data_IF_727343249403
#
_entry.id   IF_727343249403
#
_cell.length_a   1.000
_cell.length_b   1.000
_cell.length_c   1.000
_cell.angle_alpha   90.00
_cell.angle_beta   90.00
_cell.angle_gamma   90.00
#
_symmetry.space_group_name_H-M   'P 1'
#
loop_
_entity.id
_entity.type
_entity.pdbx_description
1 polymer ?
#
# COMPACT_ATOMS: atom_id res chain seq x y z
N UNK A 1 -14.28 -21.56 -16.38
CA UNK A 1 -13.57 -22.48 -17.20
C UNK A 1 -14.99 -23.74 -17.08
N UNK A 2 -15.26 -24.87 -17.53
CA UNK A 2 -16.09 -25.56 -17.86
C UNK A 2 -15.50 -26.70 -16.09
N UNK A 3 -16.61 -27.12 -15.47
CA UNK A 3 -15.88 -27.91 -14.16
C UNK A 3 -16.88 -29.24 -14.57
N UNK A 4 -16.19 -30.52 -14.43
CA UNK A 4 -16.08 -32.01 -14.71
C UNK A 4 -16.00 -32.22 -13.81
N UNK A 5 -16.01 -33.92 -13.86
CA UNK A 5 -15.39 -34.64 -12.37
C UNK A 5 -13.95 -35.09 -12.41
N UNK A 6 -13.50 -34.78 -13.74
CA UNK A 6 -11.83 -34.79 -13.92
C UNK A 6 -11.48 -33.93 -13.37
N UNK A 7 -11.74 -32.35 -13.28
CA UNK A 7 -11.27 -31.21 -12.78
C UNK A 7 -11.69 -30.83 -11.95
N UNK A 8 -12.52 -31.65 -10.71
CA UNK A 8 -12.97 -30.74 -9.11
C UNK A 8 -11.88 -30.60 -8.46
N UNK A 9 -10.64 -30.85 -8.43
CA UNK A 9 -9.76 -31.19 -7.32
C UNK A 9 -8.79 -29.92 -7.59
N UNK A 10 -8.59 -29.73 -9.16
CA UNK A 10 -8.27 -28.27 -9.44
C UNK A 10 -9.14 -27.42 -9.44
N UNK A 11 -9.99 -27.18 -9.61
CA UNK A 11 -11.00 -25.98 -8.61
C UNK A 11 -10.95 -26.05 -7.45
N UNK A 12 -11.01 -26.62 -6.52
CA UNK A 12 -10.60 -26.79 -5.24
C UNK A 12 -9.16 -26.36 -4.70
N UNK A 13 -8.18 -26.79 -5.34
CA UNK A 13 -6.77 -26.08 -5.17
C UNK A 13 -7.23 -24.60 -5.97
N UNK A 14 -7.64 -24.03 -6.77
CA UNK A 14 -7.86 -22.97 -7.37
C UNK A 14 -8.14 -21.79 -5.94
N UNK A 15 -9.53 -22.52 -5.48
CA UNK A 15 -10.32 -21.89 -4.35
C UNK A 15 -9.17 -21.21 -3.43
N UNK A 16 -8.24 -21.87 -2.70
CA UNK A 16 -7.40 -21.67 -2.18
C UNK A 16 -6.38 -20.03 -2.01
N UNK A 17 -6.50 -19.82 -3.68
CA UNK A 17 -5.30 -19.23 -3.84
C UNK A 17 -6.36 -17.40 -4.04
N UNK A 18 -7.66 -18.05 -4.60
CA UNK A 18 -8.50 -16.71 -5.22
C UNK A 18 -10.23 -17.20 -4.87
N UNK A 19 -11.18 -16.55 -4.14
CA UNK A 19 -12.42 -16.80 -4.92
C UNK A 19 -12.61 -17.39 -5.97
N UNK A 20 -13.87 -18.89 -6.14
CA UNK A 20 -13.89 -19.22 -7.27
C UNK A 20 -15.65 -19.59 -7.07
N UNK A 21 -16.12 -18.72 -8.25
CA UNK A 21 -17.75 -18.89 -8.42
C UNK A 21 -18.09 -19.72 -9.16
N UNK A 22 -18.53 -20.98 -8.35
CA UNK A 22 -18.98 -22.21 -9.35
C UNK A 22 -20.84 -21.93 -9.63
N UNK A 23 -21.25 -22.00 -10.84
CA UNK A 23 -22.65 -21.87 -11.34
C UNK A 23 -22.97 -22.35 -11.87
N UNK A 24 -23.68 -23.05 -11.33
CA UNK A 24 -24.73 -24.73 -11.84
C UNK A 24 -26.10 -23.97 -12.89
N UNK A 25 -25.69 -24.41 -14.57
CA UNK A 25 -26.56 -24.02 -14.85
C UNK A 25 -27.22 -25.09 -15.91
N UNK A 26 -28.26 -24.98 -16.77
CA UNK A 26 -28.70 -25.77 -18.03
C UNK A 26 -28.61 -24.90 -19.40
N UNK A 27 -28.13 -26.19 -20.09
CA UNK A 27 -28.69 -24.99 -21.67
C UNK A 27 -30.05 -24.74 -22.09
N UNK A 28 -30.88 -25.51 -21.91
CA UNK A 28 -32.60 -25.46 -21.97
C UNK A 28 -33.22 -24.45 -21.04
N UNK A 29 -32.27 -23.55 -19.96
CA UNK A 29 -32.67 -22.71 -19.40
C UNK A 29 -32.16 -21.28 -19.83
N UNK A 30 -32.99 -20.40 -20.37
CA UNK A 30 -32.42 -18.86 -20.79
C UNK A 30 -31.98 -18.28 -19.96
N UNK A 31 -32.47 -18.16 -18.93
CA UNK A 31 -32.20 -17.41 -17.82
C UNK A 31 -31.14 -18.02 -16.59
N UNK A 32 -30.59 -19.30 -17.06
CA UNK A 32 -29.28 -19.87 -16.22
C UNK A 32 -28.08 -19.27 -17.49
N UNK A 33 -27.86 -19.52 -18.91
CA UNK A 33 -27.23 -18.59 -19.73
C UNK A 33 -27.28 -17.57 -19.22
N UNK A 34 -28.20 -16.51 -18.74
CA UNK A 34 -28.06 -15.19 -18.54
C UNK A 34 -27.11 -14.66 -17.42
N UNK A 35 -27.63 -15.85 -16.33
CA UNK A 35 -26.82 -15.38 -15.68
C UNK A 35 -24.84 -16.14 -15.77
N UNK A 36 -25.00 -16.40 -16.18
CA UNK A 36 -23.53 -17.54 -16.48
C UNK A 36 -22.85 -16.31 -17.29
N UNK A 37 -23.42 -15.62 -18.51
CA UNK A 37 -22.70 -14.53 -19.15
C UNK A 37 -22.48 -13.44 -18.58
N UNK A 38 -23.58 -12.90 -17.22
CA UNK A 38 -23.49 -11.94 -16.40
C UNK A 38 -22.10 -11.94 -15.31
N UNK A 39 -22.32 -13.69 -15.13
CA UNK A 39 -21.05 -13.99 -14.21
C UNK A 39 -19.61 -13.67 -14.97
N UNK A 40 -19.71 -13.93 -16.14
CA UNK A 40 -18.47 -14.06 -17.15
C UNK A 40 -17.91 -13.02 -17.13
N UNK A 41 -19.03 -11.52 -16.86
CA UNK A 41 -18.26 -10.31 -17.81
C UNK A 41 -18.42 -9.69 -15.91
N UNK A 42 -18.64 -10.04 -14.79
CA UNK A 42 -18.34 -9.41 -13.52
C UNK A 42 -17.19 -9.95 -13.16
N UNK A 43 -16.67 -10.91 -13.46
CA UNK A 43 -15.46 -11.78 -13.26
C UNK A 43 -13.94 -10.95 -14.04
N UNK A 44 -14.28 -10.43 -15.14
CA UNK A 44 -12.95 -9.34 -16.08
C UNK A 44 -12.88 -8.21 -15.41
N UNK A 45 -13.57 -7.90 -14.10
CA UNK A 45 -13.18 -6.76 -13.41
C UNK A 45 -12.76 -7.21 -12.40
N UNK A 46 -12.59 -8.63 -12.00
CA UNK A 46 -11.42 -8.85 -10.55
C UNK A 46 -10.55 -10.13 -11.13
N UNK A 47 -9.55 -9.25 -11.94
CA UNK A 47 -8.87 -10.22 -12.41
C UNK A 47 -7.15 -10.77 -11.29
N UNK A 48 -7.62 -12.30 -11.28
CA UNK A 48 -6.78 -12.67 -9.96
C UNK A 48 -7.25 -12.94 -8.74
N UNK A 49 -8.54 -12.18 -8.95
CA UNK A 49 -9.20 -12.25 -7.41
C UNK A 49 -10.49 -13.42 -7.27
N UNK A 50 -11.04 -13.35 -8.64
CA UNK A 50 -12.34 -14.57 -9.13
C UNK A 50 -12.03 -15.02 -9.93
N UNK A 51 -12.21 -16.39 -10.17
CA UNK A 51 -12.36 -17.42 -10.92
C UNK A 51 -14.12 -18.00 -11.13
N UNK A 52 -14.10 -18.23 -12.98
CA UNK A 52 -15.26 -19.11 -12.72
C UNK A 52 -15.52 -20.07 -13.11
N UNK A 53 -15.75 -21.56 -12.92
CA UNK A 53 -16.13 -22.28 -13.00
C UNK A 53 -17.55 -22.35 -12.95
N UNK A 54 -17.98 -22.94 -14.37
CA UNK A 54 -19.34 -23.37 -14.63
C UNK A 54 -19.79 -24.79 -14.84
N UNK A 55 -20.76 -25.67 -14.68
CA UNK A 55 -21.30 -26.91 -14.68
C UNK A 55 -22.67 -27.02 -15.06
N UNK A 56 -22.38 -27.66 -16.36
CA UNK A 56 -23.66 -27.59 -17.20
C UNK A 56 -24.22 -28.84 -16.52
N UNK A 57 -25.50 -28.89 -15.88
CA UNK A 57 -26.55 -30.02 -15.18
C UNK A 57 -26.57 -30.97 -15.86
N UNK A 58 -27.33 -30.58 -17.00
CA UNK A 58 -27.57 -31.61 -18.09
C UNK A 58 -26.27 -32.65 -18.21
N UNK A 59 -25.54 -32.41 -18.21
CA UNK A 59 -24.20 -33.69 -18.93
C UNK A 59 -23.47 -34.04 -17.21
N UNK A 60 -23.57 -32.78 -16.19
CA UNK A 60 -22.83 -33.45 -14.75
C UNK A 60 -23.79 -33.78 -13.67
N UNK A 61 -24.85 -33.95 -14.00
CA UNK A 61 -26.12 -34.73 -13.03
C UNK A 61 -25.18 -35.14 -11.35
N UNK A 62 -23.90 -36.09 -11.77
CA UNK A 62 -23.22 -36.51 -11.02
C UNK A 62 -22.76 -35.19 -9.69
N UNK A 63 -22.22 -34.21 -10.35
CA UNK A 63 -21.90 -32.57 -9.46
C UNK A 63 -23.30 -31.77 -9.16
N UNK A 64 -24.01 -31.82 -9.72
CA UNK A 64 -25.08 -31.33 -9.17
C UNK A 64 -25.78 -32.11 -8.08
N UNK A 65 -25.42 -33.11 -8.12
CA UNK A 65 -26.27 -34.38 -7.09
C UNK A 65 -25.08 -34.20 -5.57
N UNK A 66 -23.76 -34.09 -6.01
CA UNK A 66 -22.40 -33.87 -4.88
C UNK A 66 -22.64 -32.08 -4.27
N UNK A 67 -23.18 -31.20 -4.47
CA UNK A 67 -23.11 -30.25 -4.50
C UNK A 67 -24.66 -30.01 -3.51
N UNK A 68 -25.27 -30.95 -3.73
CA UNK A 68 -26.89 -30.69 -3.17
C UNK A 68 -27.83 -29.57 -4.30
N UNK A 69 -27.47 -29.36 -5.42
CA UNK A 69 -28.07 -28.46 -6.32
C UNK A 69 -29.26 -28.72 -6.64
N UNK A 70 -30.39 -28.13 -6.06
CA UNK A 70 -32.12 -28.15 -6.13
C UNK A 70 -32.75 -26.77 -6.93
N UNK A 71 -32.19 -26.40 -7.56
CA UNK A 71 -32.74 -25.18 -8.62
C UNK A 71 -31.67 -24.86 -9.42
N UNK A 72 -31.83 -24.24 -10.45
CA UNK A 72 -31.41 -23.88 -11.35
C UNK A 72 -32.12 -22.19 -11.92
N UNK A 73 -30.81 -21.23 -11.83
CA UNK A 73 -29.50 -21.38 -11.85
C UNK A 73 -29.10 -21.45 -10.31
N UNK A 74 -28.34 -21.97 -10.03
CA UNK A 74 -27.11 -21.14 -8.57
C UNK A 74 -25.63 -21.39 -8.73
N UNK A 75 -25.74 -20.19 -7.53
CA UNK A 75 -24.22 -20.12 -7.83
C UNK A 75 -23.86 -20.45 -6.09
N UNK A 76 -22.31 -20.85 -6.20
CA UNK A 76 -21.66 -21.30 -4.88
C UNK A 76 -20.72 -20.57 -5.17
N UNK A 77 -19.71 -20.29 -4.03
CA UNK A 77 -18.76 -19.18 -3.60
C UNK A 77 -17.79 -20.68 -3.16
N UNK A 78 -16.90 -20.48 -3.51
CA UNK A 78 -15.60 -21.45 -2.89
C UNK A 78 -14.30 -20.62 -2.28
N UNK A 79 -14.17 -20.99 -0.70
CA UNK A 79 -12.37 -20.74 -0.63
C UNK A 79 -12.27 -21.31 -0.07
N UNK A 80 -10.99 -22.06 0.16
CA UNK A 80 -9.96 -22.80 0.77
C UNK A 80 -10.82 -23.97 0.76
N UNK A 81 -11.23 -24.34 -0.38
CA UNK A 81 -11.97 -25.82 -0.25
C UNK A 81 -13.39 -25.88 0.54
N UNK A 82 -13.98 -24.88 0.69
CA UNK A 82 -15.46 -24.77 1.14
C UNK A 82 -16.02 -24.15 0.53
N UNK A 83 -17.42 -24.01 0.62
CA UNK A 83 -18.80 -23.30 0.09
C UNK A 83 -18.81 -22.00 1.02
N UNK A 84 -18.43 -21.28 1.53
CA UNK A 84 -18.40 -19.92 2.02
C UNK A 84 -19.84 -18.89 1.97
N UNK A 85 -20.67 -19.03 0.79
CA UNK A 85 -21.90 -18.25 0.41
C UNK A 85 -22.29 -18.55 -1.43
N UNK A 86 -23.51 -18.03 -1.47
CA UNK A 86 -24.39 -18.54 -2.70
C UNK A 86 -25.43 -18.02 -2.82
N UNK A 87 -25.80 -18.11 -3.65
CA UNK A 87 -27.47 -17.61 -3.76
C UNK A 87 -28.18 -18.50 -5.26
N UNK A 88 -29.11 -18.70 -5.20
CA UNK A 88 -30.57 -19.27 -6.25
C UNK A 88 -30.98 -18.47 -6.94
N UNK A 89 -31.45 -18.86 -8.33
CA UNK A 89 -31.95 -18.09 -9.20
C UNK A 89 -30.98 -16.73 -9.80
N UNK A 90 -32.14 -16.19 -10.70
CA UNK A 90 -31.38 -14.85 -11.08
C UNK A 90 -30.93 -13.61 -9.87
N UNK A 91 -30.11 -12.94 -10.07
CA UNK A 91 -29.96 -12.02 -9.17
C UNK A 91 -29.33 -10.25 -10.65
N UNK A 92 -29.83 -9.69 -9.80
CA UNK A 92 -29.55 -8.64 -10.60
C UNK A 92 -27.55 -8.33 -10.31
N UNK A 93 -26.90 -7.82 -11.07
CA UNK A 93 -25.44 -7.50 -10.83
C UNK A 93 -25.18 -6.85 -9.98
N UNK A 94 -25.99 -5.57 -9.33
CA UNK A 94 -25.69 -4.96 -7.81
C UNK A 94 -25.79 -6.15 -6.76
N UNK A 95 -26.87 -6.57 -6.49
CA UNK A 95 -27.00 -8.33 -5.80
C UNK A 95 -25.92 -9.13 -6.12
N UNK A 96 -25.39 -9.27 -7.08
CA UNK A 96 -24.08 -10.47 -7.20
C UNK A 96 -22.98 -9.72 -7.01
N UNK A 97 -22.56 -8.25 -7.20
CA UNK A 97 -21.27 -7.90 -6.65
C UNK A 97 -21.32 -7.40 -4.91
N UNK A 98 -22.82 -6.89 -4.43
CA UNK A 98 -22.39 -7.04 -3.02
C UNK A 98 -22.52 -8.36 -2.36
N UNK A 99 -23.01 -9.59 -2.76
CA UNK A 99 -22.46 -11.09 -2.63
C UNK A 99 -20.70 -11.06 -2.48
N UNK A 100 -20.60 -11.08 -3.31
CA UNK A 100 -19.11 -11.02 -4.08
C UNK A 100 -17.93 -10.25 -3.12
N UNK A 101 -18.62 -9.16 -3.35
CA UNK A 101 -17.26 -8.20 -2.59
C UNK A 101 -17.42 -8.36 -0.49
N UNK A 102 -17.83 -9.68 0.11
CA UNK A 102 -18.09 -9.99 1.25
C UNK A 102 -16.85 -10.72 1.06
N UNK A 103 -16.62 -11.39 0.09
CA UNK A 103 -15.63 -12.69 -0.14
C UNK A 103 -14.25 -11.94 -0.64
N UNK A 104 -14.49 -10.72 -1.97
CA UNK A 104 -12.90 -10.32 -2.20
C UNK A 104 -12.35 -9.92 -1.08
N UNK A 105 -10.86 -10.04 -1.21
CA UNK A 105 -10.02 -8.75 -1.09
C UNK A 105 -10.22 -7.51 -0.67
N UNK A 106 -10.30 -6.55 0.06
CA UNK A 106 -10.50 -4.98 0.01
C UNK A 106 -9.44 -4.76 -0.97
N UNK A 107 -9.58 -3.28 -1.45
CA UNK A 107 -8.19 -2.87 -2.37
C UNK A 107 -7.18 -2.43 -1.30
N UNK A 108 -7.53 -1.93 -0.25
CA UNK A 108 -6.04 -1.63 0.16
C UNK A 108 -5.15 -3.03 0.88
N UNK A 109 -5.87 -4.57 1.03
CA UNK A 109 -4.98 -5.33 1.36
C UNK A 109 -4.57 -6.02 -0.13
N UNK A 110 -5.07 -5.58 -1.16
CA UNK A 110 -4.28 -5.78 -2.57
C UNK A 110 -2.97 -5.18 -2.62
N UNK A 111 -3.12 -4.03 -2.30
CA UNK A 111 -2.07 -2.84 -2.54
C UNK A 111 -0.87 -3.56 -1.47
N UNK A 112 -1.36 -3.77 -0.48
CA UNK A 112 -0.74 -3.89 0.68
C UNK A 112 0.72 -5.89 0.27
N UNK A 113 -0.73 -6.48 -0.17
CA UNK A 113 -0.05 -7.52 -0.43
C UNK A 113 1.38 -7.64 -1.81
N UNK A 114 0.82 -6.80 -2.44
CA UNK A 114 1.66 -6.14 -3.75
C UNK A 114 3.30 -5.15 -2.97
N UNK A 115 2.61 -4.48 -2.27
CA UNK A 115 3.60 -3.31 -1.42
C UNK A 115 4.85 -4.18 -0.83
N UNK A 116 4.07 -5.34 -0.36
CA UNK A 116 4.94 -6.72 0.80
C UNK A 116 5.87 -7.12 0.08
N UNK A 117 5.26 -7.99 -1.38
CA UNK A 117 5.89 -8.67 -2.84
C UNK A 117 7.19 -7.88 -3.34
N UNK A 118 7.20 -6.19 -3.51
CA UNK A 118 7.78 -5.79 -3.51
C UNK A 118 9.23 -5.17 -2.93
N UNK A 119 8.74 -5.40 -1.77
CA UNK A 119 9.42 -5.31 -0.33
C UNK A 119 10.23 -6.18 -0.26
N UNK A 120 10.26 -7.30 -0.21
CA UNK A 120 10.79 -8.62 -0.31
C UNK A 120 11.64 -8.99 -1.08
N UNK A 121 11.43 -8.65 -2.55
CA UNK A 121 12.28 -8.22 -3.83
C UNK A 121 13.43 -7.19 -3.39
N UNK A 122 12.98 -6.55 -2.50
CA UNK A 122 14.52 -5.50 -2.58
C UNK A 122 14.16 -4.09 -2.92
N UNK A 123 13.07 -4.36 -3.40
CA UNK A 123 12.06 -3.10 -4.12
C UNK A 123 11.50 -2.39 -3.21
N UNK A 124 11.70 -1.38 -2.18
CA UNK A 124 11.73 -0.34 -1.11
C UNK A 124 10.94 0.69 -1.61
N UNK A 125 11.40 1.20 -2.83
CA UNK A 125 11.24 2.55 -3.18
C UNK A 125 9.88 2.27 -3.99
N UNK A 126 9.63 1.33 -4.84
CA UNK A 126 8.37 1.04 -5.68
C UNK A 126 7.47 0.66 -4.54
N UNK A 127 7.64 0.03 -3.35
CA UNK A 127 6.58 -0.63 -2.32
C UNK A 127 5.94 0.89 -1.77
N UNK A 128 7.00 1.85 -1.55
CA UNK A 128 6.54 2.79 -0.62
C UNK A 128 4.98 3.73 -0.88
N UNK A 129 4.50 4.05 -2.37
CA UNK A 129 3.13 4.33 -2.98
C UNK A 129 1.79 3.75 -2.54
N UNK A 130 2.59 2.41 -2.63
CA UNK A 130 1.49 1.27 -2.11
C UNK A 130 1.28 1.30 -0.78
N UNK A 131 2.62 0.84 -0.03
CA UNK A 131 1.69 1.18 1.54
C UNK A 131 1.35 2.36 1.46
N UNK A 132 1.60 3.46 1.06
CA UNK A 132 0.90 4.53 1.74
C UNK A 132 -0.77 4.99 1.06
N UNK A 133 -0.75 4.38 0.03
CA UNK A 133 -2.08 3.73 -0.20
C UNK A 133 -2.98 3.00 0.56
N UNK A 134 -2.56 1.96 1.03
CA UNK A 134 -3.16 0.86 1.69
C UNK A 134 -3.28 1.53 2.88
N UNK A 135 -2.22 2.58 3.54
CA UNK A 135 -2.17 3.03 4.98
C UNK A 135 -3.41 4.05 5.12
N UNK A 136 -3.50 4.84 4.31
CA UNK A 136 -4.48 5.94 3.61
C UNK A 136 -6.10 5.22 3.62
N UNK A 137 -6.02 3.93 3.77
CA UNK A 137 -7.83 3.43 3.60
C UNK A 137 -7.65 2.49 4.77
N UNK A 138 -6.52 1.77 5.51
CA UNK A 138 -6.78 1.14 6.33
C UNK A 138 -5.24 1.28 7.53
N UNK A 139 -5.11 1.99 8.63
CA UNK A 139 -4.38 2.92 9.13
C UNK A 139 -4.24 1.94 10.14
N UNK A 140 -3.94 0.23 9.99
CA UNK A 140 -3.54 -0.82 11.24
C UNK A 140 -2.42 -1.11 11.20
N UNK A 141 -1.83 -2.03 12.21
CA UNK A 141 -0.47 -2.40 12.46
C UNK A 141 0.14 -3.13 11.26
N UNK A 142 -0.78 -4.11 11.17
CA UNK A 142 -0.45 -4.72 9.88
C UNK A 142 -0.36 -4.15 8.53
N UNK A 143 -0.67 -3.24 8.28
CA UNK A 143 0.06 -2.29 7.13
C UNK A 143 1.22 -1.38 7.69
N UNK A 144 0.78 -0.55 8.99
CA UNK A 144 1.77 0.36 9.60
C UNK A 144 3.35 -0.24 9.48
N UNK A 145 3.40 -1.01 10.12
CA UNK A 145 4.80 -1.92 10.07
C UNK A 145 5.58 -2.47 9.37
N UNK A 146 4.79 -2.94 8.18
CA UNK A 146 6.00 -3.30 6.75
C UNK A 146 6.07 -1.76 6.17
N UNK A 147 5.00 -0.76 6.04
CA UNK A 147 5.36 0.39 5.49
C UNK A 147 6.73 1.03 6.25
N UNK A 148 6.69 0.87 7.96
CA UNK A 148 7.99 1.41 8.56
C UNK A 148 9.48 0.76 8.29
N UNK A 149 8.65 -0.19 7.82
CA UNK A 149 10.47 -1.12 7.24
C UNK A 149 10.92 -0.59 5.71
N UNK A 150 9.55 -0.77 5.22
CA UNK A 150 10.28 0.45 3.72
C UNK A 150 10.72 1.61 3.84
N UNK A 151 10.19 2.37 4.98
CA UNK A 151 10.80 3.96 5.12
C UNK A 151 11.91 3.69 5.47
N UNK A 152 12.25 2.93 6.78
CA UNK A 152 14.03 2.81 7.25
C UNK A 152 14.95 2.12 6.06
N UNK A 153 14.40 1.28 5.01
CA UNK A 153 14.97 1.40 4.27
C UNK A 153 15.66 1.92 3.07
N UNK A 154 14.36 3.20 3.00
CA UNK A 154 14.48 4.11 1.90
C UNK A 154 15.40 5.62 2.53
N UNK A 155 15.94 5.45 4.38
CA UNK A 155 16.24 6.61 4.97
C UNK A 155 15.23 7.40 5.09
N UNK A 156 14.21 7.17 5.15
CA UNK A 156 12.88 7.82 5.48
C UNK A 156 12.34 7.99 6.95
N UNK A 157 13.11 8.29 7.68
CA UNK A 157 13.40 7.72 9.04
C UNK A 157 11.99 8.80 9.79
N UNK A 158 11.64 9.95 9.85
CA UNK A 158 10.70 10.77 9.88
C UNK A 158 9.79 10.25 9.88
N UNK A 159 8.86 9.47 9.01
CA UNK A 159 7.97 8.52 8.71
C UNK A 159 7.90 7.34 9.34
N UNK A 160 8.91 6.90 8.84
CA UNK A 160 9.25 5.50 9.74
C UNK A 160 8.75 5.87 11.43
N UNK A 161 9.15 6.32 12.30
CA UNK A 161 9.11 6.97 13.41
C UNK A 161 7.79 7.06 13.84
N UNK A 162 7.25 8.20 13.16
CA UNK A 162 5.69 8.38 13.07
C UNK A 162 4.72 7.35 12.72
N UNK A 163 5.08 6.38 12.07
CA UNK A 163 4.10 5.00 11.81
C UNK A 163 4.50 4.16 13.03
N UNK A 164 5.55 4.00 13.86
CA UNK A 164 5.37 2.96 14.79
C UNK A 164 5.29 3.55 16.13
N UNK A 165 5.78 5.18 16.23
CA UNK A 165 4.38 5.73 17.12
C UNK A 165 3.06 5.63 17.16
N UNK A 166 2.68 5.11 15.80
CA UNK A 166 1.08 4.70 15.85
C UNK A 166 0.57 2.81 16.34
N UNK A 167 1.54 2.92 16.63
CA UNK A 167 1.28 0.85 16.82
C UNK A 167 1.11 0.94 18.71
N UNK A 168 -0.28 0.35 18.85
CA UNK A 168 -0.69 0.19 19.72
C UNK A 168 0.33 -1.05 20.66
N UNK A 169 0.03 -0.77 21.92
CA UNK A 169 0.41 -1.87 22.65
C UNK A 169 0.69 -3.41 22.50
N UNK A 170 -0.65 -3.94 22.29
CA UNK A 170 -1.03 -5.12 21.82
C UNK A 170 -0.76 -5.85 20.68
N UNK A 171 0.11 -4.59 20.05
CA UNK A 171 0.64 -4.77 18.34
C UNK A 171 2.17 -5.13 18.50
N UNK A 172 2.95 -4.42 19.64
CA UNK A 172 4.35 -4.39 19.95
C UNK A 172 4.99 -5.94 20.13
N UNK A 173 4.77 -6.69 18.93
CA UNK A 173 5.96 -8.21 18.81
C UNK A 173 7.31 -8.06 18.52
N UNK A 174 7.77 -8.85 18.67
CA UNK A 174 8.95 -9.08 17.97
C UNK A 174 9.06 -8.40 16.96
N UNK A 175 8.49 -8.12 15.79
CA UNK A 175 9.39 -7.57 14.52
C UNK A 175 9.12 -5.82 14.80
N UNK A 176 7.84 -5.54 15.27
CA UNK A 176 7.89 -3.82 16.10
C UNK A 176 9.24 -3.37 16.56
N UNK A 177 9.55 -4.54 17.82
CA UNK A 177 11.06 -4.71 18.37
C UNK A 177 12.11 -4.46 17.41
N UNK A 178 11.89 -5.48 16.69
CA UNK A 178 13.23 -5.03 15.51
C UNK A 178 13.55 -4.16 14.65
N UNK A 179 11.97 -3.50 14.20
CA UNK A 179 12.00 -2.30 13.70
C UNK A 179 12.18 -0.89 14.20
N UNK A 180 12.27 -1.05 15.56
CA UNK A 180 12.19 0.45 16.59
C UNK A 180 13.94 -0.34 16.83
N UNK A 181 14.42 -0.71 17.34
CA UNK A 181 15.93 -1.31 17.02
C UNK A 181 16.51 -0.74 16.09
N UNK A 182 16.39 -0.73 14.54
CA UNK A 182 16.49 -0.26 13.17
C UNK A 182 16.63 1.00 13.52
N UNK A 183 15.57 1.82 13.94
CA UNK A 183 15.18 2.85 13.98
C UNK A 183 15.89 3.84 14.60
N UNK A 184 16.71 3.28 15.89
CA UNK A 184 17.27 3.80 16.94
C UNK A 184 18.71 3.76 16.13
N UNK A 185 18.98 2.93 15.69
CA UNK A 185 20.36 2.82 15.39
C UNK A 185 20.98 3.84 14.03
N UNK A 186 19.83 3.63 13.01
CA UNK A 186 19.82 4.68 12.01
C UNK A 186 19.76 6.08 12.40
N UNK A 187 18.83 6.29 13.40
CA UNK A 187 18.66 7.72 14.19
C UNK A 187 20.37 8.09 14.79
N UNK A 188 21.02 7.52 15.47
CA UNK A 188 22.34 7.40 15.78
C UNK A 188 23.82 7.52 14.81
N UNK A 189 23.31 6.81 13.47
CA UNK A 189 24.15 7.02 12.89
C UNK A 189 23.89 8.61 11.58
N UNK A 190 22.77 8.45 11.95
CA UNK A 190 22.46 10.14 11.11
C UNK A 190 23.41 11.39 12.30
N UNK A 191 23.09 11.05 13.69
CA UNK A 191 23.70 12.23 14.43
C UNK A 191 24.97 12.07 14.74
N UNK A 192 25.92 12.61 13.36
CA UNK A 192 27.30 12.63 13.56
C UNK A 192 27.84 13.55 14.57
N UNK A 193 29.05 13.69 14.92
CA UNK A 193 30.14 14.12 15.81
C UNK A 193 30.02 15.71 14.83
N UNK A 194 29.65 15.59 13.48
CA UNK A 194 29.94 16.80 12.65
C UNK A 194 28.86 17.94 13.04
N UNK A 195 27.48 16.97 13.05
CA UNK A 195 25.71 17.82 12.91
C UNK A 195 25.69 18.20 14.65
N UNK A 196 26.50 17.83 15.06
CA UNK A 196 26.42 17.89 17.04
C UNK A 196 27.28 19.45 16.94
N UNK A 197 28.41 19.39 16.34
CA UNK A 197 29.76 20.56 16.81
C UNK A 197 28.90 22.13 15.68
N UNK A 198 28.18 21.51 14.70
CA UNK A 198 27.98 22.72 13.90
C UNK A 198 26.29 23.06 14.17
N UNK A 199 25.46 22.02 15.20
CA UNK A 199 24.77 22.71 15.47
C UNK A 199 24.95 23.28 16.90
N UNK A 200 25.37 23.32 17.77
CA UNK A 200 25.94 23.78 18.97
C UNK A 200 26.88 25.12 18.90
N UNK A 201 27.64 25.01 17.36
CA UNK A 201 28.11 26.68 16.74
C UNK A 201 26.68 27.65 16.28
N UNK A 202 25.94 26.35 15.66
CA UNK A 202 24.89 27.32 15.64
C UNK A 202 24.04 28.15 16.43
N UNK A 203 23.79 27.78 17.62
CA UNK A 203 23.14 27.80 18.38
C UNK A 203 23.51 29.63 18.93
N UNK A 204 25.08 29.49 18.99
CA UNK A 204 25.91 30.15 19.22
C UNK A 204 25.71 31.70 18.19
N UNK A 205 25.53 31.09 17.11
CA UNK A 205 25.81 32.33 16.25
C UNK A 205 24.29 31.84 14.89
N UNK A 206 23.32 32.20 15.64
CA UNK A 206 22.05 31.56 14.83
C UNK A 206 21.92 32.32 13.59
N UNK A 207 22.08 33.44 12.91
CA UNK A 207 21.96 34.22 11.74
C UNK A 207 23.28 34.11 11.00
N UNK A 208 24.32 33.20 11.27
CA UNK A 208 25.80 32.77 10.61
C UNK A 208 24.93 31.96 9.33
N UNK A 209 25.39 32.77 8.29
CA UNK A 209 25.66 31.84 7.04
C UNK A 209 25.68 30.78 6.40
N UNK A 210 27.14 30.65 6.80
CA UNK A 210 28.27 29.99 6.55
C UNK A 210 27.84 28.30 7.62
N UNK A 211 27.41 28.61 8.54
CA UNK A 211 27.16 27.37 9.81
C UNK A 211 25.72 26.87 9.27
N UNK A 212 24.94 27.99 8.88
CA UNK A 212 23.76 27.06 8.56
C UNK A 212 23.51 26.33 6.95
N UNK A 213 24.48 27.08 6.29
CA UNK A 213 24.86 26.28 4.80
C UNK A 213 25.55 24.50 5.28
N UNK A 214 26.47 24.96 6.11
CA UNK A 214 26.99 23.84 6.51
C UNK A 214 26.80 22.39 6.72
N UNK A 215 25.69 22.84 7.94
CA UNK A 215 24.92 22.26 8.55
C UNK A 215 23.64 21.82 8.22
N UNK A 216 23.25 22.75 6.62
CA UNK A 216 21.99 21.80 6.20
C UNK A 216 22.52 20.41 5.13
N UNK A 217 23.87 21.25 4.72
CA UNK A 217 24.39 20.51 3.56
C UNK A 217 24.82 18.83 4.31
N UNK A 218 25.47 18.96 6.00
CA UNK A 218 25.44 17.77 6.49
C UNK A 218 24.30 17.18 7.25
N UNK A 219 23.33 17.63 7.59
CA UNK A 219 21.75 17.26 7.33
C UNK A 219 21.54 16.47 6.78
N UNK A 220 21.55 17.18 5.18
CA UNK A 220 20.74 16.42 3.67
C UNK A 220 22.09 15.04 3.67
N UNK A 221 23.27 14.92 3.81
CA UNK A 221 24.19 14.04 3.49
C UNK A 221 23.35 12.84 4.63
N UNK A 222 23.05 13.10 5.22
CA UNK A 222 22.70 11.85 6.88
C UNK A 222 21.23 11.44 6.01
N UNK A 223 20.54 12.18 5.23
CA UNK A 223 19.20 11.63 4.66
C UNK A 223 17.87 12.30 5.87
N UNK A 224 18.82 13.43 6.95
CA UNK A 224 17.80 14.02 6.99
C UNK A 224 17.46 15.62 6.72
N UNK A 225 16.39 15.55 5.47
CA UNK A 225 16.04 16.49 4.57
C UNK A 225 15.60 17.61 5.29
N UNK A 226 14.35 16.45 6.08
CA UNK A 226 13.06 17.39 6.30
C UNK A 226 13.85 18.79 7.21
N UNK A 227 14.92 17.91 8.27
CA UNK A 227 15.72 19.22 9.29
C UNK A 227 16.52 19.74 7.91
N UNK A 228 17.21 19.83 7.39
CA UNK A 228 17.92 20.38 6.68
C UNK A 228 16.86 21.64 5.62
N UNK A 229 15.64 21.40 4.82
CA UNK A 229 15.05 22.28 4.53
C UNK A 229 14.31 22.84 5.70
N UNK A 230 13.91 22.85 6.26
CA UNK A 230 13.46 23.51 7.88
C UNK A 230 14.00 24.28 8.19
N UNK A 231 15.67 24.01 8.27
CA UNK A 231 16.92 25.34 8.78
C UNK A 231 17.08 25.59 7.92
N UNK A 232 17.25 25.32 6.30
CA UNK A 232 17.67 27.10 5.21
C UNK A 232 15.85 27.86 5.39
N UNK A 233 14.88 26.93 5.61
CA UNK A 233 13.37 27.72 5.55
C UNK A 233 13.37 28.95 6.10
N UNK A 234 13.64 28.52 7.58
CA UNK A 234 13.56 29.32 8.66
C UNK A 234 14.17 30.72 8.74
N UNK A 235 15.09 31.22 8.11
CA UNK A 235 15.52 32.52 8.17
C UNK A 235 14.71 33.29 6.86
N UNK A 236 14.62 32.43 5.76
CA UNK A 236 14.54 32.88 4.42
C UNK A 236 12.86 33.30 4.69
N UNK A 237 11.87 32.96 5.59
CA UNK A 237 10.77 33.40 5.80
C UNK A 237 11.16 34.94 6.45
N UNK A 238 11.99 35.41 7.43
CA UNK A 238 12.31 37.24 8.00
C UNK A 238 12.93 37.58 6.70
N UNK A 239 14.00 37.41 5.67
CA UNK A 239 14.94 37.73 4.79
C UNK A 239 15.19 36.81 3.69
N UNK A 240 14.32 37.28 2.22
CA UNK A 240 14.70 36.34 1.48
C UNK A 240 15.74 36.71 0.52
N UNK A 241 16.66 37.57 1.32
CA UNK A 241 18.00 38.12 1.08
C UNK A 241 18.89 37.58 1.24
N UNK A 242 19.03 36.69 2.61
CA UNK A 242 19.57 36.47 3.87
C UNK A 242 21.33 35.72 3.17
N UNK A 243 22.08 36.63 3.40
CA UNK A 243 23.83 35.90 2.57
C UNK A 243 23.94 36.43 1.38
N UNK A 244 23.01 37.13 0.95
CA UNK A 244 23.28 37.77 -0.61
C UNK A 244 22.41 37.07 -1.32
N UNK A 245 21.44 36.12 -0.77
CA UNK A 245 20.88 34.81 -1.70
C UNK A 245 21.41 33.38 -1.40
N UNK A 246 22.02 33.44 -0.78
CA UNK A 246 23.11 32.01 -0.87
C UNK A 246 22.23 30.99 0.02
N UNK A 247 21.33 31.20 1.04
CA UNK A 247 20.45 30.50 1.67
C UNK A 247 19.45 30.05 0.84
N UNK A 248 18.97 31.22 0.04
CA UNK A 248 17.61 30.66 -1.12
C UNK A 248 18.09 29.52 -1.93
N UNK A 249 19.81 29.92 -2.72
CA UNK A 249 19.86 29.19 -4.04
C UNK A 249 19.97 27.68 -3.20
N UNK A 250 20.80 27.37 -1.95
CA UNK A 250 20.70 26.53 -1.54
C UNK A 250 19.44 25.41 -1.32
N UNK A 251 18.65 26.09 -0.61
CA UNK A 251 17.55 25.50 -0.41
C UNK A 251 16.91 25.05 -1.92
N UNK A 252 16.89 26.04 -2.81
CA UNK A 252 16.92 25.43 -4.47
C UNK A 252 17.76 23.94 -4.91
N UNK A 253 18.85 24.20 -4.22
CA UNK A 253 19.95 23.26 -4.98
C UNK A 253 19.13 22.06 -4.41
N UNK A 254 19.13 21.86 -3.00
CA UNK A 254 18.50 20.67 -2.08
C UNK A 254 17.26 20.04 -2.76
N UNK A 255 16.35 21.41 -3.00
CA UNK A 255 14.80 20.90 -3.54
C UNK A 255 15.20 20.11 -4.75
N UNK A 256 16.25 20.49 -5.69
CA UNK A 256 16.54 19.59 -6.71
C UNK A 256 16.82 18.54 -6.46
N UNK A 257 18.04 18.09 -5.60
CA UNK A 257 18.89 17.20 -5.01
C UNK A 257 17.70 15.88 -5.28
N UNK A 258 16.64 16.26 -4.06
CA UNK A 258 15.45 15.51 -3.63
C UNK A 258 14.37 14.92 -4.61
N UNK A 259 14.41 15.79 -5.99
CA UNK A 259 13.88 15.44 -7.05
C UNK A 259 12.11 16.10 -7.66
N UNK A 260 11.45 15.88 -8.36
CA UNK A 260 10.25 16.20 -8.52
C UNK A 260 8.94 15.76 -7.99
N UNK A 261 9.37 14.07 -8.32
CA UNK A 261 8.47 13.66 -7.34
C UNK A 261 8.07 13.70 -5.58
N UNK A 262 9.47 14.24 -5.23
CA UNK A 262 9.16 13.77 -3.59
C UNK A 262 8.35 14.79 -2.88
N UNK A 263 7.45 14.43 -2.16
CA UNK A 263 6.46 14.84 -1.42
C UNK A 263 6.55 16.07 -1.02
N UNK A 264 8.13 15.66 0.09
CA UNK A 264 9.07 16.78 1.18
C UNK A 264 8.91 17.97 0.10
N UNK A 265 10.03 17.98 -0.91
CA UNK A 265 10.32 19.01 -1.88
C UNK A 265 9.01 19.69 -2.11
N UNK A 266 8.19 18.86 -2.48
CA UNK A 266 7.05 19.47 -3.14
C UNK A 266 6.20 20.34 -2.33
N UNK A 267 6.04 20.45 -1.03
CA UNK A 267 5.53 20.98 0.20
C UNK A 267 6.90 22.27 0.01
N UNK A 268 7.79 22.29 0.10
CA UNK A 268 8.73 23.25 0.81
C UNK A 268 8.86 24.20 -0.80
N UNK A 269 8.67 23.63 -1.89
CA UNK A 269 8.68 24.65 -3.41
C UNK A 269 7.35 25.11 -3.05
N UNK A 270 5.96 24.79 -2.56
CA UNK A 270 4.88 25.49 -2.38
C UNK A 270 4.96 26.65 -0.95
N UNK A 271 5.64 26.45 -0.28
CA UNK A 271 6.10 26.97 1.18
C UNK A 271 6.95 28.72 0.11
N UNK A 272 7.44 28.31 -0.73
CA UNK A 272 8.68 28.96 -0.91
C UNK A 272 8.02 30.02 -2.14
N UNK A 273 7.12 29.16 -2.35
CA UNK A 273 6.25 29.99 -3.65
C UNK A 273 5.64 31.11 -3.18
N UNK A 274 4.92 30.59 -1.71
CA UNK A 274 3.99 31.69 -1.26
C UNK A 274 4.61 33.14 -0.64
N UNK A 275 6.23 32.79 -0.31
CA UNK A 275 7.06 34.17 -0.40
C UNK A 275 7.37 34.80 -0.83
N UNK A 276 7.54 34.37 -2.06
CA UNK A 276 7.55 35.29 -3.53
C UNK A 276 6.86 35.98 -3.61
N UNK A 277 5.82 35.76 -3.88
CA UNK A 277 4.30 36.46 -4.09
C UNK A 277 3.04 36.09 -2.93
#
# INVERSE_FOLDING_TARGET
>A
MELTRDNIQQVVELSNQQLVALVFWAEQMPESKALLQTMEQLIAAFPGQLQLASVNCETQLELASYFQIRSLPTTLLLSQGQPVDGFAGVQSREQILAILQKHLPAAWELKLNDAKALLQQGDANAALPLFKEAYAEQAEAAVALPYAEACLKTGDLATAKTLLATIKLADQDGYYNSLMSQLDLAEKAADTPEIRALQQALDAAPDDVELLQKLATALHQAHRDEEALALLFAPLSRDLNMGDGAIKQQLLTLLSALGQGNALAGQYRRKLYSLLY
#
